data_IF_792758666558
#
_entry.id   IF_792758666558
#
_cell.length_a   1.000
_cell.length_b   1.000
_cell.length_c   1.000
_cell.angle_alpha   90.00
_cell.angle_beta   90.00
_cell.angle_gamma   90.00
#
_symmetry.space_group_name_H-M   'P 1'
#
loop_
_entity.id
_entity.type
_entity.pdbx_description
1 polymer ?
#
# COMPACT_ATOMS: atom_id res chain seq x y z
N UNK A 1 -4.84 8.28 -23.75
CA UNK A 1 -4.50 7.68 -22.61
C UNK A 1 -4.10 6.11 -22.62
N UNK A 2 -4.86 5.32 -23.78
CA UNK A 2 -4.12 3.49 -23.78
C UNK A 2 -3.07 4.13 -24.55
N UNK A 3 -2.91 5.41 -25.75
CA UNK A 3 -1.58 5.56 -25.97
C UNK A 3 -0.55 5.92 -26.12
N UNK A 4 -0.67 6.16 -24.75
CA UNK A 4 0.30 6.87 -24.10
C UNK A 4 1.65 5.89 -23.88
N UNK A 5 2.78 5.82 -24.11
CA UNK A 5 4.08 5.29 -23.53
C UNK A 5 4.04 5.26 -22.31
N UNK A 6 3.88 6.24 -21.92
CA UNK A 6 4.38 6.44 -20.33
C UNK A 6 2.89 5.31 -19.14
N UNK A 7 1.71 4.95 -20.08
CA UNK A 7 0.72 3.85 -19.38
C UNK A 7 1.47 2.51 -19.62
N UNK A 8 2.47 2.19 -20.50
CA UNK A 8 3.19 0.43 -20.37
C UNK A 8 4.21 0.54 -20.15
N UNK A 9 4.89 1.77 -19.43
CA UNK A 9 6.31 1.78 -18.82
C UNK A 9 6.63 0.68 -17.48
N UNK A 10 7.29 -0.22 -17.64
CA UNK A 10 7.61 -1.45 -16.92
C UNK A 10 8.13 -1.03 -15.35
N UNK A 11 8.32 0.50 -15.20
CA UNK A 11 8.44 1.23 -13.73
C UNK A 11 7.56 1.43 -13.04
N UNK A 12 7.14 1.10 -12.03
CA UNK A 12 5.56 1.47 -11.10
C UNK A 12 6.29 2.96 -10.84
N UNK A 13 6.40 3.86 -11.61
CA UNK A 13 6.53 5.57 -11.06
C UNK A 13 5.41 6.41 -10.19
N UNK A 14 4.41 6.28 -10.26
CA UNK A 14 3.74 6.64 -9.66
C UNK A 14 3.32 6.47 -8.23
N UNK A 15 3.12 6.96 -7.25
CA UNK A 15 2.75 6.83 -5.74
C UNK A 15 1.54 6.75 -5.42
N UNK A 16 1.38 5.66 -4.85
CA UNK A 16 -0.24 5.25 -4.41
C UNK A 16 -0.62 6.02 -3.48
N UNK A 17 -1.77 6.33 -3.66
CA UNK A 17 -2.74 7.22 -2.93
C UNK A 17 -2.81 6.74 -1.66
N UNK A 18 -3.63 7.07 -0.03
CA UNK A 18 -4.09 6.49 0.74
C UNK A 18 -4.95 5.28 0.36
N UNK A 19 -5.82 5.92 -0.75
CA UNK A 19 -7.18 5.11 -1.27
C UNK A 19 -6.21 3.58 -1.51
N UNK A 20 -5.97 4.04 -2.65
CA UNK A 20 -5.05 2.61 -3.72
C UNK A 20 -4.46 2.33 -2.97
N UNK A 21 -3.41 2.41 -1.82
CA UNK A 21 -2.35 1.55 -1.04
C UNK A 21 -3.35 0.63 -0.41
N UNK A 22 -4.32 1.15 0.49
CA UNK A 22 -5.73 0.92 1.06
C UNK A 22 -6.34 -0.42 0.38
N UNK A 23 -6.88 0.15 -1.12
CA UNK A 23 -7.43 -1.44 -1.82
C UNK A 23 -6.48 -2.46 -1.98
N UNK A 24 -5.49 -2.24 -2.31
CA UNK A 24 -4.58 -2.98 -2.86
C UNK A 24 -4.16 -4.10 -1.65
N UNK A 25 -3.81 -3.38 -0.51
CA UNK A 25 -3.34 -4.22 0.88
C UNK A 25 -4.46 -5.10 1.44
N UNK A 26 -5.76 -4.62 1.46
CA UNK A 26 -7.07 -5.43 1.50
C UNK A 26 -7.35 -6.64 0.72
N UNK A 27 -6.90 -6.22 -0.82
CA UNK A 27 -7.03 -7.29 -1.76
C UNK A 27 -6.03 -8.44 -1.78
N UNK A 28 -4.97 -7.38 -1.35
CA UNK A 28 -3.97 -8.42 -1.37
C UNK A 28 -3.72 -9.95 0.03
N UNK A 29 -4.44 -9.51 0.97
CA UNK A 29 -4.42 -9.87 1.99
C UNK A 29 -5.96 -10.59 2.34
N UNK A 30 -6.94 -10.92 1.16
CA UNK A 30 -7.98 -11.42 0.28
C UNK A 30 -8.84 -10.73 1.24
N UNK A 31 -9.21 -9.36 1.62
CA UNK A 31 -10.32 -9.19 2.44
C UNK A 31 -11.13 -8.26 1.69
N UNK A 32 -11.51 -8.91 1.56
CA UNK A 32 -12.99 -8.39 1.10
C UNK A 32 -14.22 -7.42 1.37
N UNK A 33 -14.67 -7.68 2.94
CA UNK A 33 -15.15 -6.84 3.72
C UNK A 33 -14.51 -6.49 4.81
N UNK A 34 -14.42 -5.81 5.22
CA UNK A 34 -13.85 -4.77 6.42
C UNK A 34 -14.54 -4.08 7.46
N UNK A 35 -16.01 -3.53 6.92
CA UNK A 35 -17.20 -2.71 7.41
C UNK A 35 -16.82 -1.27 6.83
N UNK A 36 -17.78 -0.63 6.32
CA UNK A 36 -17.68 0.53 5.61
C UNK A 36 -17.01 1.69 6.90
N UNK A 37 -17.38 2.11 8.05
CA UNK A 37 -16.66 2.76 9.17
C UNK A 37 -15.42 2.64 9.16
N UNK A 38 -15.21 1.35 9.63
CA UNK A 38 -13.72 1.03 10.35
C UNK A 38 -12.83 1.35 8.12
N UNK A 39 -13.24 1.35 7.34
CA UNK A 39 -12.48 1.92 5.86
C UNK A 39 -12.11 3.18 6.22
N UNK A 40 -13.35 4.05 6.56
CA UNK A 40 -13.64 5.60 6.36
C UNK A 40 -12.39 6.07 7.33
N UNK A 41 -12.61 5.47 8.55
CA UNK A 41 -11.68 5.70 9.61
C UNK A 41 -9.99 5.40 9.26
N UNK A 42 -9.99 4.31 8.72
CA UNK A 42 -8.25 3.91 8.42
C UNK A 42 -8.40 5.25 7.39
N UNK A 43 -8.76 5.71 6.52
CA UNK A 43 -8.62 6.21 5.03
C UNK A 43 -8.57 7.94 5.81
N UNK A 44 -9.28 8.00 7.14
CA UNK A 44 -8.92 9.65 7.34
C UNK A 44 -7.83 9.77 8.22
N UNK A 45 -7.12 8.42 9.21
CA UNK A 45 -5.80 8.43 9.66
C UNK A 45 -4.90 8.39 8.74
N UNK A 46 -5.28 7.81 7.67
CA UNK A 46 -3.76 8.10 6.67
C UNK A 46 -3.95 9.33 5.57
N UNK A 47 -4.64 9.81 6.15
CA UNK A 47 -4.83 11.39 5.26
C UNK A 47 -5.57 11.71 4.30
N UNK A 48 -6.15 10.81 3.91
CA UNK A 48 -7.22 10.88 2.31
C UNK A 48 -8.74 10.73 3.00
N UNK A 49 -9.90 11.62 3.60
CA UNK A 49 -11.04 11.20 4.09
C UNK A 49 -11.61 10.87 2.90
N UNK A 50 -12.56 9.85 3.05
CA UNK A 50 -13.85 9.63 1.87
C UNK A 50 -14.77 10.98 1.92
N UNK A 51 -14.53 11.26 0.56
CA UNK A 51 -15.14 12.06 -0.40
C UNK A 51 -15.70 13.37 0.62
N UNK A 52 -14.19 14.07 1.09
CA UNK A 52 -14.02 14.99 1.84
C UNK A 52 -12.47 16.13 1.12
N UNK A 53 -12.13 15.94 -0.22
CA UNK A 53 -11.54 17.09 -0.56
C UNK A 53 -11.04 18.13 0.14
N UNK A 54 -10.22 18.92 0.67
CA UNK A 54 -9.53 20.29 1.21
C UNK A 54 -9.76 21.24 -0.43
N UNK A 55 -10.37 20.92 -0.86
CA UNK A 55 -10.17 22.11 -2.16
C UNK A 55 -11.40 21.07 -2.91
N UNK A 56 -12.06 22.42 -3.73
CA UNK A 56 -12.90 21.93 -4.81
C UNK A 56 -11.83 21.37 -6.14
N UNK A 57 -10.80 21.72 -6.31
CA UNK A 57 -9.71 21.01 -6.94
C UNK A 57 -10.08 19.26 -7.05
N UNK A 58 -10.45 18.60 -5.72
CA UNK A 58 -10.25 17.50 -5.37
C UNK A 58 -8.79 17.11 -4.50
N UNK A 59 -8.87 15.96 -4.76
CA UNK A 59 -7.39 15.33 -3.78
C UNK A 59 -6.13 15.26 -5.15
N UNK A 60 -5.14 15.54 -4.68
CA UNK A 60 -3.84 16.05 -5.27
C UNK A 60 -3.63 14.56 -5.60
N UNK A 61 -2.87 14.47 -6.75
CA UNK A 61 -1.95 13.03 -7.54
C UNK A 61 -0.60 13.33 -7.92
N UNK A 62 0.13 13.61 -6.91
CA UNK A 62 1.29 14.41 -7.11
C UNK A 62 2.46 13.23 -5.45
N UNK A 63 3.41 12.83 -6.07
CA UNK A 63 3.80 11.65 -4.70
C UNK A 63 4.07 12.77 -3.48
N UNK A 64 4.46 14.06 -3.56
CA UNK A 64 4.87 15.07 -2.79
C UNK A 64 3.62 15.04 -1.60
N UNK A 65 2.47 14.98 -1.47
CA UNK A 65 1.15 14.80 -1.36
C UNK A 65 1.08 13.93 -0.46
N UNK A 66 1.43 12.70 -0.65
CA UNK A 66 1.06 11.49 0.23
C UNK A 66 2.52 10.71 0.51
N UNK A 67 3.74 11.37 0.29
CA UNK A 67 5.00 10.50 0.52
C UNK A 67 5.69 11.36 2.07
N UNK A 68 4.75 12.28 2.06
CA UNK A 68 5.30 13.36 3.50
C UNK A 68 5.76 12.58 4.80
N UNK A 69 7.08 12.48 5.40
CA UNK A 69 7.51 11.63 7.05
C UNK A 69 6.29 11.16 7.18
N UNK A 70 4.98 11.94 7.81
CA UNK A 70 4.43 12.03 8.60
C UNK A 70 3.28 11.28 8.26
N UNK A 71 3.49 11.10 6.71
CA UNK A 71 1.76 10.09 5.84
C UNK A 71 2.57 9.17 5.97
N UNK A 72 3.98 8.61 5.73
CA UNK A 72 4.59 7.77 5.30
C UNK A 72 4.15 6.43 7.35
N UNK A 73 4.50 7.48 8.19
CA UNK A 73 4.21 6.90 9.85
C UNK A 73 3.23 6.05 9.66
N UNK A 74 2.01 7.31 9.15
CA UNK A 74 0.48 6.64 9.77
C UNK A 74 0.67 5.29 8.87
N UNK A 75 1.08 5.48 8.00
CA UNK A 75 1.05 4.18 6.49
C UNK A 75 1.69 2.82 7.67
N UNK A 76 2.95 3.17 8.10
CA UNK A 76 3.45 1.80 9.08
C UNK A 76 2.65 1.47 9.89
N UNK A 77 2.02 2.20 10.66
CA UNK A 77 1.16 1.78 11.60
C UNK A 77 -0.21 0.69 11.53
N UNK A 78 -0.66 1.46 10.40
CA UNK A 78 -1.56 1.03 9.64
C UNK A 78 -1.29 -0.42 8.71
N UNK A 79 -0.09 -0.62 8.43
CA UNK A 79 -0.07 -1.81 7.52
C UNK A 79 0.65 -2.58 8.71
N UNK A 80 1.32 -2.82 10.10
CA UNK A 80 1.39 -3.24 11.22
C UNK A 80 -0.45 -3.95 11.60
N UNK A 81 -1.09 -3.20 11.69
CA UNK A 81 -2.66 -2.93 12.52
C UNK A 81 -3.18 -4.34 11.32
N UNK A 82 -2.84 -4.04 10.06
CA UNK A 82 -3.70 -5.48 8.72
C UNK A 82 -2.65 -6.48 9.06
N UNK A 83 -1.37 -6.24 9.08
CA UNK A 83 -0.70 -7.63 9.06
C UNK A 83 -0.40 -8.71 10.20
N UNK A 84 -1.15 -7.79 12.20
CA UNK A 84 -1.68 -8.30 12.94
C UNK A 84 -2.85 -9.27 12.10
N UNK A 85 -3.89 -9.18 12.07
CA UNK A 85 -5.14 -9.63 11.14
C UNK A 85 -4.75 -10.56 9.72
N UNK A 86 -3.83 -10.66 9.50
CA UNK A 86 -3.48 -11.43 8.23
C UNK A 86 -3.07 -12.65 8.52
N UNK A 87 -3.35 -13.80 9.57
CA UNK A 87 -3.67 -14.95 9.72
C UNK A 87 -2.15 -15.32 9.46
N UNK A 88 -1.89 -16.96 9.07
CA UNK A 88 -0.99 -17.36 8.74
C UNK A 88 -0.36 -16.87 7.49
N UNK A 89 -0.77 -16.24 6.59
CA UNK A 89 -0.26 -15.87 4.98
C UNK A 89 1.36 -15.55 5.21
N UNK A 90 1.82 -16.48 4.46
CA UNK A 90 3.42 -16.65 4.60
C UNK A 90 3.82 -15.16 3.41
N UNK A 91 4.55 -13.95 4.15
CA UNK A 91 4.94 -13.12 3.21
C UNK A 91 5.35 -12.84 1.61
N UNK A 92 6.08 -13.87 1.64
CA UNK A 92 7.51 -14.44 0.54
C UNK A 92 6.47 -14.88 -0.79
N UNK A 93 5.51 -15.62 -0.43
CA UNK A 93 4.31 -16.25 -1.11
C UNK A 93 3.61 -15.08 -1.59
N UNK A 94 2.95 -14.16 -0.89
CA UNK A 94 2.10 -12.83 -1.06
C UNK A 94 2.68 -12.29 -2.02
N UNK A 95 4.11 -11.17 -1.32
CA UNK A 95 5.12 -11.03 -2.72
C UNK A 95 5.46 -11.51 -4.02
N UNK A 96 5.51 -12.81 -4.37
CA UNK A 96 5.46 -13.48 -5.35
C UNK A 96 4.47 -13.27 -5.90
N UNK A 97 2.96 -13.52 -5.31
CA UNK A 97 1.73 -13.46 -5.66
C UNK A 97 1.26 -11.90 -6.28
N UNK A 98 1.76 -10.70 -5.60
CA UNK A 98 1.28 -9.30 -6.02
C UNK A 98 2.65 -8.90 -6.92
N UNK A 99 3.23 -9.09 -7.07
CA UNK A 99 4.08 -8.71 -7.95
C UNK A 99 5.02 -9.59 -8.95
N UNK A 100 4.84 -10.84 -9.03
CA UNK A 100 5.14 -11.38 -10.27
C UNK A 100 6.65 -11.10 -11.16
N UNK A 101 7.86 -11.17 -10.02
CA UNK A 101 9.21 -10.70 -10.75
C UNK A 101 9.60 -9.40 -10.60
N UNK A 102 8.38 -8.38 -10.41
CA UNK A 102 8.93 -7.10 -10.56
C UNK A 102 9.80 -6.38 -9.14
N UNK A 103 9.51 -7.22 -8.22
CA UNK A 103 9.57 -6.77 -6.71
C UNK A 103 11.26 -6.77 -6.60
N UNK A 104 11.94 -5.62 -6.00
CA UNK A 104 13.01 -5.06 -5.97
C UNK A 104 13.93 -6.37 -5.02
N UNK A 105 15.03 -6.63 -5.12
CA UNK A 105 16.23 -7.29 -4.41
C UNK A 105 15.99 -6.74 -2.86
N UNK A 106 16.50 -5.68 -2.63
CA UNK A 106 16.24 -5.29 -1.45
C UNK A 106 14.97 -5.73 -0.37
N UNK A 107 13.44 -5.41 -1.14
CA UNK A 107 12.30 -5.61 -0.74
C UNK A 107 11.66 -7.56 -0.21
N UNK A 108 12.73 -8.07 -1.48
CA UNK A 108 12.86 -9.59 -1.27
C UNK A 108 14.20 -9.68 0.23
N UNK A 109 14.81 -9.03 0.11
CA UNK A 109 15.57 -9.64 1.29
C UNK A 109 15.40 -9.16 2.83
N UNK A 110 14.59 -8.18 2.77
CA UNK A 110 14.32 -7.81 3.95
C UNK A 110 13.00 -8.55 4.44
N UNK A 111 11.60 -9.00 3.30
CA UNK A 111 10.62 -9.88 4.02
C UNK A 111 11.62 -11.23 4.34
N UNK A 112 12.48 -11.61 3.67
CA UNK A 112 13.12 -13.02 3.91
C UNK A 112 13.46 -12.80 5.15
N UNK A 113 14.31 -11.51 5.69
CA UNK A 113 14.80 -11.28 7.23
C UNK A 113 13.87 -11.21 7.98
N UNK A 114 12.66 -11.26 7.96
CA UNK A 114 11.97 -11.01 8.88
C UNK A 114 11.98 -12.01 10.30
N UNK A 115 11.81 -11.24 11.04
CA UNK A 115 11.62 -12.67 12.36
C UNK A 115 10.21 -13.04 12.43
N UNK A 116 9.00 -12.59 11.69
CA UNK A 116 7.55 -13.40 11.81
C UNK A 116 7.01 -12.93 10.51
N UNK A 117 6.32 -13.56 9.91
CA UNK A 117 5.28 -13.46 9.18
C UNK A 117 4.57 -12.42 9.10
N UNK A 118 4.32 -12.06 9.90
CA UNK A 118 3.86 -10.08 10.35
C UNK A 118 4.64 -9.46 10.12
N UNK A 119 5.46 -9.36 10.88
CA UNK A 119 6.50 -8.48 10.36
C UNK A 119 7.00 -8.76 9.26
N UNK A 120 7.05 -9.81 7.77
CA UNK A 120 7.29 -9.29 6.58
C UNK A 120 6.31 -8.92 5.93
N UNK A 121 5.19 -8.85 6.03
CA UNK A 121 3.90 -8.68 5.56
C UNK A 121 3.55 -6.78 5.92
N UNK A 122 3.84 -6.41 7.03
CA UNK A 122 4.56 -5.55 7.43
C UNK A 122 5.32 -4.68 6.25
N UNK A 123 6.39 -5.26 6.24
CA UNK A 123 7.60 -4.89 5.15
C UNK A 123 7.06 -4.87 3.76
N UNK A 124 6.48 -5.66 3.18
CA UNK A 124 5.82 -5.79 2.15
C UNK A 124 5.00 -4.69 1.82
N UNK A 125 3.67 -4.31 2.93
CA UNK A 125 3.25 -3.26 2.86
C UNK A 125 3.42 -1.88 3.04
N UNK A 126 4.92 -1.65 3.68
CA UNK A 126 5.33 -0.30 3.44
C UNK A 126 6.62 0.07 1.83
N UNK A 127 6.85 -0.92 2.17
CA UNK A 127 8.00 -1.36 0.98
C UNK A 127 7.80 -0.19 -0.65
N UNK A 128 9.06 0.05 -0.88
CA UNK A 128 9.11 0.94 -1.72
C UNK A 128 8.18 0.49 -3.14
N UNK A 129 7.98 -0.79 -3.52
CA UNK A 129 7.36 -1.40 -4.64
C UNK A 129 6.14 -1.59 -4.31
N UNK A 130 5.55 -2.04 -3.01
CA UNK A 130 4.24 -1.51 -2.62
C UNK A 130 3.22 -0.34 -2.50
N UNK A 131 4.83 0.50 -2.11
CA UNK A 131 3.44 2.18 -2.43
C UNK A 131 3.86 2.58 -3.84
N UNK A 132 3.87 2.10 -4.50
CA UNK A 132 4.29 2.20 -6.15
C UNK A 132 3.08 1.78 -7.20
N UNK A 133 2.67 2.77 -8.58
CA UNK A 133 1.91 1.78 -9.52
C UNK A 133 2.60 2.46 -10.85
#
# INVERSE_FOLDING_TARGET
LIDSPEAWQPAAAKFKTPWEWTISALRGLGRSDIGKPRLAQLLNQIGQPVWRPRSPAGYDDVAGSWAAPDALVRRVEAAQRLAAQSGDIDPRDLARKLFAGSLSELTVAEIDRAESRRTGIALLLVSPDFQRR
#
